data_IF_641880359267
#
_entry.id   IF_641880359267
#
_cell.length_a   1.000
_cell.length_b   1.000
_cell.length_c   1.000
_cell.angle_alpha   90.00
_cell.angle_beta   90.00
_cell.angle_gamma   90.00
#
_symmetry.space_group_name_H-M   'P 1'
#
loop_
_entity.id
_entity.type
_entity.pdbx_description
1 polymer ?
#
# COMPACT_ATOMS: atom_id res chain seq x y z
N UNK A 1 6.47 1.70 14.17
CA UNK A 1 5.39 1.52 13.54
C UNK A 1 5.12 2.77 12.69
N UNK A 2 4.85 2.90 11.66
CA UNK A 2 3.92 4.00 11.50
C UNK A 2 2.85 4.68 12.21
N UNK A 3 3.02 5.76 12.64
CA UNK A 3 1.85 6.13 13.59
C UNK A 3 0.71 6.29 12.85
N UNK A 4 -0.49 6.37 13.22
CA UNK A 4 -2.00 6.95 12.37
C UNK A 4 -1.67 8.13 11.23
N UNK A 5 -0.84 9.44 12.13
CA UNK A 5 -0.73 10.62 11.82
C UNK A 5 -0.34 10.54 10.52
N UNK A 6 0.88 10.00 10.42
CA UNK A 6 2.26 9.29 9.15
C UNK A 6 1.23 8.72 7.95
N UNK A 7 0.61 7.20 8.60
CA UNK A 7 -0.36 6.40 7.47
C UNK A 7 -1.28 7.29 6.82
N UNK A 8 -1.83 8.51 7.65
CA UNK A 8 -2.85 9.13 7.14
C UNK A 8 -1.83 10.08 5.92
N UNK A 9 -1.17 11.24 6.88
CA UNK A 9 -0.30 11.62 5.58
C UNK A 9 0.31 11.06 3.95
N UNK A 10 0.53 9.71 4.08
CA UNK A 10 0.77 8.92 2.84
C UNK A 10 -0.85 8.73 2.37
N UNK A 11 -1.65 8.97 3.10
CA UNK A 11 -3.04 7.85 1.82
C UNK A 11 -3.14 9.75 0.83
N UNK A 12 -3.31 10.47 1.97
CA UNK A 12 -3.25 12.23 1.20
C UNK A 12 -2.33 11.99 -0.12
N UNK A 13 -1.07 11.98 0.39
CA UNK A 13 0.25 11.72 -0.71
C UNK A 13 -0.16 11.28 -2.14
N UNK A 14 -0.71 9.71 -1.96
CA UNK A 14 -1.05 9.05 -2.69
C UNK A 14 -2.32 9.24 -3.79
N UNK A 15 -3.35 9.91 -3.14
CA UNK A 15 -4.69 9.91 -3.53
C UNK A 15 -4.15 12.02 -4.17
N UNK A 16 -3.22 12.62 -4.00
CA UNK A 16 -3.25 13.71 -4.65
C UNK A 16 -2.52 13.19 -5.64
N UNK A 17 -1.74 12.07 -6.23
CA UNK A 17 -0.94 11.44 -7.27
C UNK A 17 -1.82 11.84 -8.45
N UNK A 18 -1.42 11.50 -9.70
CA UNK A 18 -2.25 11.39 -10.85
C UNK A 18 -2.29 9.98 -11.21
N UNK A 19 -3.55 9.71 -11.51
CA UNK A 19 -3.98 8.24 -11.48
C UNK A 19 -3.11 7.74 -13.20
N UNK A 20 -3.01 6.75 -12.97
CA UNK A 20 -2.31 5.97 -14.13
C UNK A 20 -0.69 5.58 -14.18
N UNK A 21 -0.35 4.46 -14.86
CA UNK A 21 0.93 3.76 -14.81
C UNK A 21 1.83 4.93 -15.50
N UNK A 22 3.37 4.52 -14.38
CA UNK A 22 4.30 5.11 -14.77
C UNK A 22 5.59 4.25 -14.94
N UNK A 23 6.14 3.91 -16.06
CA UNK A 23 7.29 3.35 -16.46
C UNK A 23 8.25 3.89 -16.91
N UNK A 24 9.56 3.17 -16.27
CA UNK A 24 10.73 3.69 -17.20
C UNK A 24 11.02 3.11 -18.47
N UNK A 25 11.52 4.41 -19.37
CA UNK A 25 11.59 4.10 -20.61
C UNK A 25 13.68 3.85 -20.54
N UNK A 26 13.79 2.96 -20.79
CA UNK A 26 15.50 2.34 -21.23
C UNK A 26 15.97 3.86 -22.09
N UNK A 27 15.78 3.96 -23.13
CA UNK A 27 15.65 4.73 -24.67
C UNK A 27 15.95 6.12 -24.41
N UNK A 28 14.75 6.45 -23.39
CA UNK A 28 14.89 7.84 -23.12
C UNK A 28 15.42 8.31 -21.53
N UNK A 29 15.92 7.30 -21.12
CA UNK A 29 16.43 7.15 -19.86
C UNK A 29 15.43 8.22 -18.74
N UNK A 30 14.10 7.86 -18.32
CA UNK A 30 13.23 8.53 -18.04
C UNK A 30 11.93 8.19 -17.54
N UNK A 31 11.32 8.81 -17.04
CA UNK A 31 9.58 8.12 -16.55
C UNK A 31 8.84 8.61 -17.47
N UNK A 32 8.44 7.69 -18.14
CA UNK A 32 6.84 8.15 -18.64
C UNK A 32 5.17 7.85 -17.74
N UNK A 33 4.84 8.78 -17.97
CA UNK A 33 3.77 8.45 -17.40
C UNK A 33 2.42 8.56 -18.04
N UNK A 34 1.48 8.29 -17.43
CA UNK A 34 0.10 7.54 -18.76
C UNK A 34 -0.32 9.08 -19.45
N UNK A 35 0.14 9.99 -19.11
CA UNK A 35 0.33 11.27 -19.49
C UNK A 35 1.23 11.39 -21.53
N UNK A 36 1.63 10.45 -21.27
CA UNK A 36 2.83 10.50 -22.40
C UNK A 36 3.68 11.40 -21.50
N UNK A 37 3.67 12.31 -20.73
CA UNK A 37 5.05 13.46 -19.85
C UNK A 37 6.04 12.73 -19.42
N UNK A 38 7.00 13.18 -20.05
CA UNK A 38 8.28 12.74 -19.28
C UNK A 38 9.01 13.25 -18.50
N UNK A 39 9.56 12.33 -17.56
CA UNK A 39 9.80 12.92 -16.52
C UNK A 39 11.17 12.85 -16.43
N UNK A 40 12.10 13.74 -16.99
CA UNK A 40 13.77 13.46 -16.90
C UNK A 40 14.60 13.69 -15.69
N UNK A 41 14.67 12.40 -14.97
CA UNK A 41 15.18 12.34 -13.87
C UNK A 41 16.85 11.73 -14.04
N UNK A 42 17.32 11.42 -15.62
CA UNK A 42 18.59 10.66 -15.54
C UNK A 42 19.63 10.92 -15.67
N UNK A 43 20.23 12.35 -15.28
CA UNK A 43 21.04 13.07 -14.71
C UNK A 43 21.56 12.57 -12.88
N UNK A 44 20.29 12.12 -12.26
CA UNK A 44 20.21 12.84 -11.03
C UNK A 44 19.81 11.28 -10.33
N UNK A 45 20.46 10.34 -10.68
CA UNK A 45 19.98 8.85 -10.49
C UNK A 45 20.10 7.58 -10.65
N UNK A 46 19.95 6.68 -10.50
CA UNK A 46 20.69 5.38 -11.26
C UNK A 46 19.09 4.67 -11.82
N UNK A 47 19.49 3.50 -12.64
CA UNK A 47 18.53 2.90 -13.73
C UNK A 47 17.46 2.44 -12.22
N UNK A 48 18.04 2.12 -11.34
CA UNK A 48 17.19 1.17 -9.99
C UNK A 48 16.48 2.39 -9.58
N UNK A 49 16.75 3.69 -9.42
CA UNK A 49 16.07 4.30 -8.27
C UNK A 49 14.72 4.88 -9.39
N UNK A 50 15.16 4.81 -10.83
CA UNK A 50 14.15 5.17 -11.56
C UNK A 50 12.85 4.37 -11.61
N UNK A 51 13.16 2.67 -11.96
CA UNK A 51 12.09 2.04 -11.81
C UNK A 51 11.36 1.70 -10.41
N UNK A 52 12.37 1.96 -9.21
CA UNK A 52 11.70 2.17 -7.67
C UNK A 52 10.76 2.68 -7.74
N UNK A 53 11.01 4.35 -8.32
CA UNK A 53 10.30 5.30 -8.47
C UNK A 53 8.69 5.42 -8.91
N UNK A 54 9.42 4.59 -10.55
CA UNK A 54 8.17 4.25 -11.14
C UNK A 54 7.06 3.49 -10.44
N UNK A 55 7.36 2.54 -9.94
CA UNK A 55 6.75 1.49 -9.35
C UNK A 55 5.94 1.49 -7.96
N UNK A 56 6.78 2.95 -7.11
CA UNK A 56 6.35 3.67 -6.06
C UNK A 56 4.93 3.81 -6.45
N UNK A 57 4.92 4.49 -7.05
CA UNK A 57 3.41 5.52 -7.31
C UNK A 57 2.29 3.82 -7.29
N UNK A 58 2.22 3.12 -7.28
CA UNK A 58 1.40 1.69 -7.84
C UNK A 58 1.56 0.62 -6.79
N UNK A 59 2.05 0.65 -6.04
CA UNK A 59 2.59 -0.14 -4.77
C UNK A 59 2.50 0.46 -3.24
N UNK A 60 2.68 1.89 -3.33
CA UNK A 60 1.95 2.55 -2.33
C UNK A 60 0.41 2.66 -1.93
N UNK A 61 -0.43 2.93 -3.26
CA UNK A 61 -1.83 2.20 -2.84
C UNK A 61 -2.07 1.00 -2.64
N UNK A 62 -1.13 0.06 -3.20
CA UNK A 62 -1.47 -1.63 -2.42
C UNK A 62 -1.13 -1.83 -1.18
N UNK A 63 0.28 -0.92 -0.33
CA UNK A 63 0.68 -0.93 0.44
C UNK A 63 -0.27 -0.80 1.62
N UNK A 64 -1.13 0.34 1.25
CA UNK A 64 -2.16 0.78 2.03
C UNK A 64 -3.51 0.34 2.29
N UNK A 65 -3.68 -0.19 1.28
CA UNK A 65 -5.07 -1.19 1.02
C UNK A 65 -5.12 -2.12 1.60
N UNK A 66 -3.27 -2.97 2.13
CA UNK A 66 -3.24 -4.02 2.88
C UNK A 66 -2.71 -3.91 4.40
N UNK A 67 -2.26 -2.50 4.58
CA UNK A 67 -2.49 -2.49 6.06
C UNK A 67 -3.73 -1.99 6.41
N UNK A 68 -4.77 -1.68 5.90
CA UNK A 68 -6.26 -1.26 6.20
C UNK A 68 -7.25 -2.94 6.44
N UNK A 69 -6.60 -3.74 5.63
CA UNK A 69 -6.76 -5.06 5.81
C UNK A 69 -6.59 -6.22 7.33
N UNK A 70 -5.09 -5.71 7.51
CA UNK A 70 -4.45 -6.07 8.85
C UNK A 70 -4.88 -5.01 9.87
N UNK A 71 -5.02 -4.05 9.95
CA UNK A 71 -5.78 -3.53 11.43
C UNK A 71 -7.40 -3.78 11.00
N UNK A 72 -7.75 -4.15 10.04
CA UNK A 72 -9.10 -4.49 10.23
C UNK A 72 -9.25 -5.89 11.22
N UNK A 73 -8.17 -6.65 10.19
CA UNK A 73 -8.25 -7.88 11.18
C UNK A 73 -7.91 -7.79 12.53
N UNK A 74 -6.97 -7.10 12.94
CA UNK A 74 -5.82 -7.17 14.29
C UNK A 74 -7.07 -6.49 15.10
N UNK A 75 -8.19 -5.41 14.50
CA UNK A 75 -9.77 -5.18 15.71
C UNK A 75 -10.38 -5.92 15.85
N UNK A 76 -10.99 -6.79 14.80
CA UNK A 76 -11.74 -8.13 14.89
C UNK A 76 -11.01 -9.28 15.96
N UNK A 77 -9.85 -9.53 15.72
CA UNK A 77 -9.03 -10.59 16.34
C UNK A 77 -9.32 -9.71 17.91
N UNK A 78 -9.02 -8.47 18.41
CA UNK A 78 -9.23 -8.05 19.82
C UNK A 78 -10.58 -8.43 20.54
N UNK A 79 -11.36 -7.67 19.28
CA UNK A 79 -12.57 -7.90 20.10
C UNK A 79 -12.90 -9.52 20.50
N UNK A 80 -12.79 -10.16 19.45
CA UNK A 80 -12.94 -12.11 20.12
C UNK A 80 -12.40 -11.90 21.30
N UNK A 81 -11.49 -12.02 21.02
CA UNK A 81 -10.08 -12.02 22.48
C UNK A 81 -11.12 -11.71 23.59
N UNK A 82 -11.35 -9.87 23.88
CA UNK A 82 -12.29 -9.45 24.59
C UNK A 82 -13.71 -10.40 25.23
N UNK A 83 -14.49 -10.54 24.24
CA UNK A 83 -15.25 -11.39 24.15
C UNK A 83 -15.03 -12.81 24.81
N UNK A 84 -14.20 -13.48 24.63
CA UNK A 84 -13.75 -14.81 25.31
C UNK A 84 -13.74 -14.53 26.45
N UNK A 85 -12.48 -13.77 26.96
CA UNK A 85 -12.26 -13.12 28.30
C UNK A 85 -13.34 -13.07 29.35
N UNK A 86 -14.41 -12.32 28.24
CA UNK A 86 -15.74 -12.10 29.29
C UNK A 86 -16.74 -13.27 30.07
N UNK A 87 -16.12 -14.32 28.83
CA UNK A 87 -16.94 -15.31 29.04
C UNK A 87 -18.07 -15.34 28.05
N UNK A 88 -18.02 -14.70 27.02
CA UNK A 88 -18.94 -14.76 25.94
C UNK A 88 -18.41 -15.69 24.73
N UNK A 89 -18.87 -16.73 24.79
CA UNK A 89 -18.42 -18.35 23.69
C UNK A 89 -18.91 -17.95 22.21
N UNK A 90 -19.86 -16.90 21.95
CA UNK A 90 -20.34 -17.10 20.61
C UNK A 90 -19.98 -16.37 19.60
N UNK A 91 -18.63 -15.73 19.72
CA UNK A 91 -18.60 -14.89 18.12
C UNK A 91 -17.70 -15.60 17.66
N UNK A 92 -18.56 -16.51 16.53
CA UNK A 92 -18.02 -17.48 15.30
C UNK A 92 -16.96 -16.72 14.66
N UNK A 93 -15.27 -17.43 14.35
CA UNK A 93 -13.86 -17.30 14.24
C UNK A 93 -14.21 -17.86 12.94
N UNK A 94 -15.29 -17.96 12.25
CA UNK A 94 -15.39 -18.62 11.11
C UNK A 94 -14.83 -18.60 9.43
N UNK A 95 -14.06 -17.09 9.39
CA UNK A 95 -13.55 -16.47 8.60
C UNK A 95 -12.30 -15.81 8.32
N UNK A 96 -10.99 -16.23 9.43
CA UNK A 96 -10.09 -16.11 9.11
C UNK A 96 -9.19 -17.01 8.17
N UNK A 97 -10.02 -17.91 7.36
CA UNK A 97 -8.86 -18.95 7.57
C UNK A 97 -8.44 -19.23 5.37
N UNK A 98 -8.81 -17.44 5.15
CA UNK A 98 -8.66 -17.30 3.61
C UNK A 98 -6.98 -16.95 3.48
N UNK A 99 -6.33 -16.30 4.28
CA UNK A 99 -5.03 -15.74 4.26
C UNK A 99 -3.82 -16.22 4.40
N UNK A 100 -3.83 -17.29 4.89
CA UNK A 100 -2.70 -18.08 5.53
C UNK A 100 -2.43 -19.38 4.39
N UNK A 101 -2.81 -19.44 3.23
CA UNK A 101 -3.06 -20.10 2.14
C UNK A 101 -2.38 -19.56 0.85
N UNK A 102 -1.58 -18.80 0.51
CA UNK A 102 -0.20 -18.46 -0.39
C UNK A 102 0.57 -18.09 -0.38
#
# INVERSE_FOLDING_TARGET
>A
MLGREELEEIRERAEKATEGSWHYSKDMKAIVTHYDAIIDISHYTTEGDIEFISHAREDIPKLLETINKLETYRDRFEAYCDGYKQGQFDIQMDEIDWAIKR
#
